data_IF_367455824975
#
_entry.id   IF_367455824975
#
_cell.length_a   1.000
_cell.length_b   1.000
_cell.length_c   1.000
_cell.angle_alpha   90.00
_cell.angle_beta   90.00
_cell.angle_gamma   90.00
#
_symmetry.space_group_name_H-M   'P 1'
#
loop_
_entity.id
_entity.type
_entity.pdbx_description
1 polymer ?
#
# COMPACT_ATOMS: atom_id res chain seq x y z
N UNK A 1 42.76 35.72 10.19
CA UNK A 1 41.56 34.88 9.66
C UNK A 1 41.57 34.63 8.25
N UNK A 2 41.89 34.02 7.73
CA UNK A 2 41.31 33.93 6.07
C UNK A 2 39.91 33.63 5.42
N UNK A 3 39.73 34.30 4.57
CA UNK A 3 38.12 34.41 3.95
C UNK A 3 38.09 32.73 4.17
N UNK A 4 39.02 31.53 3.26
CA UNK A 4 38.70 30.04 3.16
C UNK A 4 38.80 29.54 4.75
N UNK A 5 39.12 29.69 5.36
CA UNK A 5 39.04 29.13 6.88
C UNK A 5 37.15 29.90 7.15
N UNK A 6 37.00 30.98 6.99
CA UNK A 6 35.55 31.19 7.22
C UNK A 6 34.34 30.54 6.64
N UNK A 7 34.48 30.29 5.18
CA UNK A 7 33.90 29.40 4.41
C UNK A 7 33.91 27.92 4.84
N UNK A 8 34.71 27.86 4.95
CA UNK A 8 34.80 26.26 5.92
C UNK A 8 34.12 25.31 6.69
N UNK A 9 34.51 26.40 7.55
CA UNK A 9 33.33 27.10 8.91
C UNK A 9 31.85 26.97 8.27
N UNK A 10 31.53 27.94 7.93
CA UNK A 10 30.53 28.25 7.60
C UNK A 10 29.21 26.66 6.76
N UNK A 11 30.72 26.33 5.84
CA UNK A 11 29.53 24.91 5.33
C UNK A 11 30.04 23.95 5.93
N UNK A 12 30.65 23.51 7.30
CA UNK A 12 30.42 22.60 7.79
C UNK A 12 29.53 22.87 8.95
N UNK A 13 29.28 24.24 9.44
CA UNK A 13 28.15 24.38 9.97
C UNK A 13 26.67 24.05 9.83
N UNK A 14 26.60 24.24 8.36
CA UNK A 14 25.45 24.08 7.65
C UNK A 14 24.95 22.50 7.14
N UNK A 15 26.04 21.76 7.17
CA UNK A 15 26.20 20.17 6.74
C UNK A 15 25.95 19.71 8.05
N UNK A 16 26.17 20.24 9.36
CA UNK A 16 26.20 19.82 10.87
C UNK A 16 24.20 20.24 10.81
N UNK A 17 23.84 21.34 10.66
CA UNK A 17 22.42 21.41 10.53
C UNK A 17 21.72 20.51 9.79
N UNK A 18 22.08 20.52 8.22
CA UNK A 18 21.06 19.47 7.71
C UNK A 18 21.08 18.09 8.36
N UNK A 19 22.20 17.67 8.75
CA UNK A 19 22.46 16.21 8.92
C UNK A 19 21.59 16.30 10.47
N UNK A 20 21.53 16.95 11.17
CA UNK A 20 20.92 16.87 12.42
C UNK A 20 19.31 17.46 12.26
N UNK A 21 19.36 18.47 11.50
CA UNK A 21 17.30 18.22 10.53
C UNK A 21 17.07 16.95 10.17
N UNK A 22 18.27 16.26 9.51
CA UNK A 22 17.43 14.95 8.50
C UNK A 22 17.17 13.72 10.12
N UNK A 23 18.09 14.12 10.82
CA UNK A 23 18.10 12.94 11.69
C UNK A 23 16.79 13.00 12.66
N UNK A 24 16.51 14.41 12.89
CA UNK A 24 15.35 14.31 13.48
C UNK A 24 14.28 14.44 13.10
N UNK A 25 14.06 14.54 11.39
CA UNK A 25 13.05 14.26 10.34
C UNK A 25 12.98 12.70 10.55
N UNK A 26 13.89 11.76 10.77
CA UNK A 26 13.97 10.38 10.59
C UNK A 26 13.10 10.35 11.85
N UNK A 27 13.42 10.82 13.04
CA UNK A 27 13.23 10.30 14.26
C UNK A 27 11.51 10.79 14.36
N UNK A 28 11.23 12.01 14.03
CA UNK A 28 9.71 12.15 13.85
C UNK A 28 9.15 11.51 12.89
N UNK A 29 9.54 10.84 11.47
CA UNK A 29 9.27 10.22 10.89
C UNK A 29 8.76 8.89 11.00
N UNK A 30 9.38 8.22 11.96
CA UNK A 30 9.15 7.20 13.02
C UNK A 30 7.89 7.20 13.86
N UNK A 31 7.53 8.52 14.23
CA UNK A 31 6.47 8.65 15.26
C UNK A 31 5.00 9.34 14.72
N UNK A 32 5.42 8.92 12.87
CA UNK A 32 3.96 9.46 12.62
C UNK A 32 2.86 8.51 12.69
N UNK A 33 2.76 7.41 12.54
CA UNK A 33 1.33 6.43 13.03
C UNK A 33 0.90 7.43 14.37
N UNK A 34 1.80 7.64 15.46
CA UNK A 34 1.60 7.76 16.78
C UNK A 34 1.20 9.60 16.30
N UNK A 35 1.84 10.37 15.89
CA UNK A 35 1.16 11.79 15.07
C UNK A 35 -0.29 12.15 14.70
N UNK A 36 -0.55 11.07 13.68
CA UNK A 36 -1.57 10.61 13.22
C UNK A 36 -2.57 10.36 13.82
N UNK A 37 -2.53 9.06 14.97
CA UNK A 37 -3.52 9.29 15.96
C UNK A 37 -3.81 10.15 16.87
N UNK A 38 -2.58 11.02 17.35
CA UNK A 38 -2.67 12.31 18.10
C UNK A 38 -3.61 13.30 17.35
N UNK A 39 -3.36 13.55 16.06
CA UNK A 39 -4.22 14.43 15.37
C UNK A 39 -5.68 14.13 14.79
N UNK A 40 -6.06 12.58 14.66
CA UNK A 40 -7.17 11.69 14.37
C UNK A 40 -7.87 12.67 16.07
N UNK A 41 -7.22 12.21 17.03
CA UNK A 41 -8.20 12.51 18.35
C UNK A 41 -8.05 14.28 18.84
N UNK A 42 -7.37 15.18 18.10
CA UNK A 42 -7.12 16.47 19.07
C UNK A 42 -8.22 16.68 17.96
N UNK A 43 -8.34 16.73 16.67
CA UNK A 43 -9.65 17.03 15.60
C UNK A 43 -10.96 16.32 16.39
N UNK A 44 -11.21 15.76 16.51
CA UNK A 44 -12.03 14.78 17.30
C UNK A 44 -12.52 16.06 18.25
N UNK A 45 -11.35 15.47 19.06
CA UNK A 45 -11.91 16.57 20.71
C UNK A 45 -11.97 17.91 20.18
N UNK A 46 -11.41 19.02 19.37
CA UNK A 46 -11.61 20.50 19.20
C UNK A 46 -13.34 20.09 18.82
N UNK A 47 -13.10 19.34 17.75
CA UNK A 47 -14.63 19.46 17.04
C UNK A 47 -15.90 19.14 18.10
N UNK A 48 -15.85 18.27 19.05
CA UNK A 48 -16.73 17.61 19.53
C UNK A 48 -17.10 18.96 20.25
N UNK A 49 -15.66 19.30 21.24
CA UNK A 49 -15.19 20.39 22.20
C UNK A 49 -16.36 21.78 21.56
N UNK A 50 -16.05 22.19 20.22
CA UNK A 50 -17.22 23.19 19.67
C UNK A 50 -18.64 22.66 19.12
N UNK A 51 -19.01 21.93 18.80
CA UNK A 51 -20.12 21.32 17.97
C UNK A 51 -21.32 21.14 20.06
N UNK A 52 -20.45 20.30 20.44
CA UNK A 52 -21.38 19.88 21.73
C UNK A 52 -21.38 21.16 22.80
N UNK A 53 -19.97 21.43 22.81
CA UNK A 53 -19.57 22.25 24.28
C UNK A 53 -20.28 23.56 23.95
N UNK A 54 -19.89 24.38 22.75
CA UNK A 54 -20.08 26.02 22.87
C UNK A 54 -21.99 26.09 22.23
N UNK A 55 -22.21 24.93 21.28
CA UNK A 55 -22.94 25.26 20.39
C UNK A 55 -24.30 24.48 20.48
N UNK A 56 -24.06 23.22 20.97
CA UNK A 56 -26.10 22.24 21.40
C UNK A 56 -25.65 22.29 22.47
N UNK A 57 -24.94 21.99 23.39
CA UNK A 57 -25.41 22.35 25.03
C UNK A 57 -24.54 22.97 25.67
N UNK A 58 -23.90 24.41 25.55
CA UNK A 58 -23.35 25.36 25.90
C UNK A 58 -23.15 25.79 27.40
N UNK A 59 -22.55 24.41 27.95
CA UNK A 59 -21.70 24.77 29.04
C UNK A 59 -20.91 25.75 29.24
N UNK A 60 -20.39 26.29 28.56
CA UNK A 60 -19.69 27.69 28.69
C UNK A 60 -20.83 28.84 28.60
N UNK A 61 -21.59 29.24 29.85
CA UNK A 61 -22.27 30.32 30.06
C UNK A 61 -21.19 31.07 30.25
N UNK A 62 -20.72 31.17 29.81
CA UNK A 62 -20.05 33.30 30.06
C UNK A 62 -21.15 33.79 29.91
N UNK A 63 -21.90 34.62 30.66
CA UNK A 63 -23.00 35.50 30.04
C UNK A 63 -22.64 36.80 29.53
N UNK A 64 -22.10 36.79 27.88
CA UNK A 64 -21.76 37.89 27.16
C UNK A 64 -22.85 38.06 26.17
N UNK A 65 -23.06 39.25 25.91
CA UNK A 65 -24.14 39.55 24.91
C UNK A 65 -24.20 39.47 23.51
N UNK A 66 -22.81 38.65 23.24
CA UNK A 66 -22.24 38.68 21.90
C UNK A 66 -22.86 36.81 21.53
N UNK A 67 -23.01 35.88 22.45
CA UNK A 67 -22.73 34.40 21.79
C UNK A 67 -24.08 34.03 21.85
N UNK A 68 -24.85 34.42 21.17
CA UNK A 68 -26.45 33.62 21.16
C UNK A 68 -26.35 32.97 19.86
N UNK A 69 -27.02 31.59 20.35
CA UNK A 69 -27.19 30.50 19.54
C UNK A 69 -28.47 30.35 19.18
N UNK A 70 -28.87 30.67 17.89
CA UNK A 70 -30.22 30.52 17.16
C UNK A 70 -30.87 28.98 17.52
N UNK A 71 -31.84 28.88 17.40
CA UNK A 71 -32.44 27.14 16.87
C UNK A 71 -31.74 26.56 15.10
N UNK A 72 -31.31 27.68 14.28
CA UNK A 72 -30.90 27.19 13.27
C UNK A 72 -29.59 26.36 13.50
N UNK A 73 -28.98 27.38 14.39
CA UNK A 73 -27.44 27.09 14.41
C UNK A 73 -27.55 25.66 15.29
N UNK A 74 -28.40 25.37 16.16
CA UNK A 74 -28.35 24.33 16.82
C UNK A 74 -28.83 23.02 15.72
N UNK A 75 -29.85 23.20 15.14
CA UNK A 75 -29.52 21.95 13.85
C UNK A 75 -28.61 21.99 13.01
N UNK A 76 -27.96 22.62 12.55
CA UNK A 76 -26.97 23.02 11.65
C UNK A 76 -25.18 21.96 12.22
N UNK A 77 -25.63 22.26 13.66
CA UNK A 77 -24.42 21.66 14.70
C UNK A 77 -24.78 20.22 14.72
N UNK A 78 -26.12 19.52 14.90
CA UNK A 78 -26.50 18.48 14.78
C UNK A 78 -26.49 17.57 13.73
N UNK A 79 -26.63 18.45 12.69
CA UNK A 79 -26.85 17.82 11.13
C UNK A 79 -24.60 17.46 11.42
N UNK A 80 -24.11 18.79 11.45
CA UNK A 80 -22.61 18.86 11.01
C UNK A 80 -21.37 17.05 11.97
N UNK A 81 -22.23 17.09 13.52
CA UNK A 81 -22.16 16.25 14.11
C UNK A 81 -22.23 14.77 13.31
N UNK A 82 -23.13 14.74 13.09
CA UNK A 82 -23.95 13.51 12.21
C UNK A 82 -22.77 13.17 10.83
N UNK A 83 -22.48 13.80 10.26
CA UNK A 83 -21.62 14.36 9.32
C UNK A 83 -20.12 13.93 9.73
N UNK A 84 -19.98 14.39 10.71
CA UNK A 84 -18.45 14.87 11.19
C UNK A 84 -18.40 13.47 11.58
N UNK A 85 -19.23 12.41 12.50
CA UNK A 85 -18.90 10.97 12.88
C UNK A 85 -18.78 10.10 11.71
N UNK A 86 -19.46 10.05 11.01
CA UNK A 86 -19.71 9.43 9.42
C UNK A 86 -18.27 9.62 8.95
N UNK A 87 -17.73 10.50 8.57
CA UNK A 87 -16.37 10.85 8.27
C UNK A 87 -15.66 10.51 8.97
N UNK A 88 -15.10 10.30 10.54
CA UNK A 88 -14.66 9.80 11.43
C UNK A 88 -14.59 8.25 11.22
N UNK A 89 -15.73 7.70 11.37
CA UNK A 89 -15.71 6.37 10.65
C UNK A 89 -15.44 5.70 9.67
N UNK A 90 -14.82 6.55 8.60
CA UNK A 90 -14.94 6.40 7.35
C UNK A 90 -13.42 6.24 7.16
N UNK A 91 -12.59 7.17 7.96
CA UNK A 91 -11.44 7.23 8.15
C UNK A 91 -10.81 6.26 8.90
N UNK A 92 -10.89 6.08 10.48
CA UNK A 92 -10.60 5.38 11.29
C UNK A 92 -10.74 3.77 11.05
N UNK A 93 -11.66 3.88 10.60
CA UNK A 93 -12.08 2.54 10.14
C UNK A 93 -11.50 1.39 9.34
N UNK A 94 -10.67 2.08 8.31
CA UNK A 94 -9.99 1.25 7.29
C UNK A 94 -8.59 1.58 7.79
N UNK A 95 -7.86 2.67 8.77
CA UNK A 95 -6.54 2.31 9.46
C UNK A 95 -6.74 1.41 10.62
N UNK A 96 -7.99 0.97 11.10
CA UNK A 96 -8.06 0.29 12.39
C UNK A 96 -7.88 -1.29 11.53
N UNK A 97 -8.60 -1.69 10.39
CA UNK A 97 -8.60 -2.59 9.27
C UNK A 97 -7.10 -3.06 9.12
N UNK A 98 -6.36 -2.08 8.72
CA UNK A 98 -5.07 -2.17 8.61
C UNK A 98 -4.03 -3.23 9.28
N UNK A 99 -4.26 -1.76 10.47
CA UNK A 99 -3.64 -2.57 11.77
C UNK A 99 -4.06 -4.02 12.23
N UNK A 100 -5.22 -4.41 12.69
CA UNK A 100 -5.87 -5.39 12.51
C UNK A 100 -5.02 -6.51 11.71
N UNK A 101 -5.21 -6.64 10.59
CA UNK A 101 -4.49 -6.98 9.27
C UNK A 101 -2.70 -7.11 9.65
N UNK A 102 -2.41 -6.30 10.16
CA UNK A 102 -0.59 -6.12 10.06
C UNK A 102 -0.95 -6.83 11.90
N UNK A 103 -1.11 -6.82 12.44
CA UNK A 103 -1.02 -8.12 13.75
C UNK A 103 -1.23 -9.01 13.63
N UNK A 104 -2.40 -8.86 12.81
CA UNK A 104 -2.44 -10.84 12.33
C UNK A 104 -1.16 -11.29 11.80
N UNK A 105 -0.80 -10.78 10.67
CA UNK A 105 0.44 -11.00 9.94
C UNK A 105 1.31 -11.12 10.65
N UNK A 106 1.67 -10.55 11.66
CA UNK A 106 3.00 -10.38 12.27
C UNK A 106 2.78 -11.37 13.50
N UNK A 107 1.93 -11.53 14.18
CA UNK A 107 1.66 -13.11 15.54
C UNK A 107 2.02 -14.24 14.55
N UNK A 108 0.58 -14.25 13.09
CA UNK A 108 0.81 -15.65 12.58
C UNK A 108 1.26 -15.92 11.14
N UNK A 109 1.71 -14.66 10.46
CA UNK A 109 2.11 -15.00 9.42
C UNK A 109 0.63 -14.48 8.25
N UNK A 110 1.21 -14.54 6.74
CA UNK A 110 0.08 -14.29 5.97
C UNK A 110 -0.57 -16.07 5.83
N UNK A 111 -2.08 -15.94 5.90
CA UNK A 111 -2.81 -17.10 5.56
C UNK A 111 -3.96 -16.93 4.45
N UNK A 112 -3.70 -17.87 3.45
CA UNK A 112 -4.26 -17.65 1.98
C UNK A 112 -5.58 -18.26 2.43
N UNK A 113 -6.72 -17.89 1.49
CA UNK A 113 -8.13 -18.51 1.55
C UNK A 113 -7.91 -20.31 1.74
N UNK A 114 -8.79 -20.64 2.70
CA UNK A 114 -9.26 -22.32 2.77
C UNK A 114 -8.88 -22.98 1.65
N UNK A 115 -9.91 -22.60 0.65
CA UNK A 115 -9.67 -23.14 -0.69
C UNK A 115 -8.72 -22.93 -1.63
N UNK A 116 -7.44 -22.03 -1.14
CA UNK A 116 -6.43 -22.00 -2.19
C UNK A 116 -5.25 -23.30 -2.47
N UNK A 117 -5.22 -23.09 -3.76
CA UNK A 117 -4.35 -24.21 -3.97
C UNK A 117 -3.00 -23.93 -3.84
N UNK A 118 -2.27 -25.07 -3.13
CA UNK A 118 -0.67 -24.93 -3.08
C UNK A 118 0.16 -25.29 -4.23
N UNK A 119 -0.46 -26.53 -4.89
CA UNK A 119 0.22 -26.89 -6.67
C UNK A 119 0.30 -26.50 -7.61
N UNK A 120 0.88 -27.02 -8.23
CA UNK A 120 0.87 -26.96 -9.61
C UNK A 120 -0.32 -26.48 -10.39
N UNK A 121 -0.93 -24.81 -10.96
CA UNK A 121 -1.69 -24.51 -11.48
C UNK A 121 -1.84 -24.55 -13.71
N UNK A 122 -2.53 -24.13 -14.10
CA UNK A 122 -2.08 -24.00 -15.80
C UNK A 122 -1.45 -22.87 -15.84
N UNK A 123 -1.25 -21.93 -14.99
CA UNK A 123 -0.41 -21.07 -15.25
C UNK A 123 0.17 -20.41 -14.05
N UNK A 124 1.48 -20.18 -14.03
CA UNK A 124 1.75 -19.82 -12.66
C UNK A 124 2.86 -18.41 -12.80
N UNK A 125 3.04 -18.32 -12.23
CA UNK A 125 4.48 -16.10 -12.13
C UNK A 125 5.72 -17.41 -11.54
N UNK A 126 6.68 -17.18 -12.68
CA UNK A 126 7.75 -18.27 -12.64
C UNK A 126 9.15 -16.90 -11.69
N UNK A 127 9.98 -17.77 -11.51
CA UNK A 127 11.49 -16.62 -11.38
C UNK A 127 12.06 -16.67 -12.61
N UNK A 128 12.63 -15.28 -12.12
CA UNK A 128 13.58 -15.09 -13.32
C UNK A 128 14.39 -15.90 -14.04
N UNK A 129 14.95 -16.96 -13.04
CA UNK A 129 15.69 -18.65 -14.18
C UNK A 129 15.10 -19.41 -14.72
N UNK A 130 14.79 -19.51 -15.57
CA UNK A 130 14.52 -20.91 -16.34
C UNK A 130 14.79 -22.00 -15.40
N UNK A 131 15.91 -22.39 -15.33
CA UNK A 131 16.22 -23.47 -14.79
C UNK A 131 16.12 -23.62 -13.42
N UNK A 132 16.10 -22.37 -12.49
CA UNK A 132 15.47 -22.68 -11.07
C UNK A 132 13.81 -23.36 -11.41
N UNK A 133 12.92 -22.61 -11.91
CA UNK A 133 11.88 -22.69 -12.26
C UNK A 133 11.50 -24.23 -12.42
N UNK A 134 12.19 -24.02 -13.65
CA UNK A 134 11.98 -25.77 -14.07
C UNK A 134 12.25 -26.71 -12.84
N UNK A 135 13.76 -26.57 -12.24
CA UNK A 135 14.02 -27.56 -10.84
C UNK A 135 12.45 -27.65 -9.91
N UNK A 136 11.93 -26.29 -9.62
CA UNK A 136 11.10 -26.35 -8.40
C UNK A 136 9.90 -27.25 -9.21
N UNK A 137 9.69 -27.16 -10.42
CA UNK A 137 8.41 -27.41 -11.15
C UNK A 137 8.69 -28.95 -11.01
N UNK A 138 9.73 -29.72 -11.11
CA UNK A 138 9.82 -30.81 -11.60
C UNK A 138 9.72 -31.67 -10.19
N UNK A 139 9.86 -30.87 -8.73
CA UNK A 139 9.84 -31.41 -7.73
C UNK A 139 8.45 -31.39 -7.19
N UNK A 140 7.69 -30.98 -8.13
CA UNK A 140 6.20 -30.70 -7.85
C UNK A 140 5.51 -29.14 -7.43
N UNK A 141 6.64 -28.23 -7.01
CA UNK A 141 6.54 -27.18 -6.29
C UNK A 141 6.36 -25.87 -7.15
N UNK A 142 5.63 -24.70 -7.21
CA UNK A 142 5.29 -23.40 -7.66
C UNK A 142 6.88 -22.96 -8.42
N UNK A 143 6.75 -22.64 -9.41
CA UNK A 143 7.98 -22.23 -9.92
C UNK A 143 8.50 -20.90 -9.13
N UNK A 144 7.76 -19.91 -8.87
CA UNK A 144 8.25 -18.60 -8.21
C UNK A 144 7.89 -19.01 -6.96
N UNK A 145 9.68 -18.38 -6.24
CA UNK A 145 9.61 -19.10 -4.75
C UNK A 145 10.56 -17.88 -4.23
N UNK A 146 10.12 -17.72 -2.91
CA UNK A 146 11.13 -16.44 -2.25
C UNK A 146 12.22 -17.55 -1.72
N UNK A 147 13.18 -16.86 -2.23
CA UNK A 147 14.32 -17.40 -1.90
C UNK A 147 15.03 -17.18 0.11
N UNK A 148 14.26 -16.51 0.73
CA UNK A 148 14.10 -16.15 1.94
C UNK A 148 13.36 -17.46 2.48
N UNK A 149 12.46 -17.86 2.21
CA UNK A 149 11.48 -19.31 2.82
C UNK A 149 11.30 -20.13 1.93
N UNK A 150 12.55 -20.29 0.93
CA UNK A 150 13.03 -21.45 0.47
C UNK A 150 12.84 -22.44 1.90
N UNK A 151 12.19 -23.94 1.98
CA UNK A 151 12.39 -24.88 2.81
C UNK A 151 13.47 -25.51 2.86
N UNK A 152 14.61 -25.45 4.07
CA UNK A 152 15.47 -26.62 3.48
C UNK A 152 15.19 -28.13 3.27
N UNK A 153 16.13 -28.46 2.72
CA UNK A 153 16.25 -30.16 2.37
C UNK A 153 15.35 -30.88 3.23
N UNK A 154 16.20 -30.88 4.34
CA UNK A 154 15.36 -31.45 5.67
C UNK A 154 13.78 -31.37 5.86
N UNK A 155 13.19 -30.24 5.43
CA UNK A 155 12.02 -29.63 5.66
C UNK A 155 11.12 -30.00 4.97
N UNK A 156 11.45 -30.21 3.87
CA UNK A 156 11.29 -30.71 2.66
C UNK A 156 10.90 -32.46 2.64
N UNK A 157 11.56 -32.74 3.46
CA UNK A 157 11.97 -34.61 3.60
C UNK A 157 10.79 -35.11 4.97
N UNK A 158 10.88 -34.08 5.69
CA UNK A 158 10.11 -34.27 6.99
C UNK A 158 8.26 -33.57 6.25
N UNK A 159 8.50 -33.40 5.57
CA UNK A 159 6.59 -32.65 5.49
C UNK A 159 6.02 -31.55 6.23
N UNK A 160 7.44 -30.83 6.51
CA UNK A 160 7.00 -29.37 7.48
C UNK A 160 7.22 -28.35 6.83
N UNK A 161 7.66 -28.50 5.31
CA UNK A 161 7.76 -27.06 4.45
C UNK A 161 6.28 -27.11 4.09
N UNK A 162 6.11 -25.13 4.55
CA UNK A 162 5.03 -24.60 4.41
C UNK A 162 5.48 -24.46 2.68
N UNK A 163 4.66 -25.15 1.69
CA UNK A 163 4.70 -25.34 0.40
C UNK A 163 3.98 -24.20 -0.51
N UNK A 164 3.41 -23.52 0.22
CA UNK A 164 2.29 -22.40 -0.14
C UNK A 164 3.07 -21.21 -0.91
N UNK A 165 3.33 -21.05 -1.98
CA UNK A 165 4.00 -20.09 -2.92
C UNK A 165 2.91 -19.86 -3.77
N UNK A 166 2.02 -18.96 -3.76
CA UNK A 166 1.04 -18.42 -4.99
C UNK A 166 1.75 -17.36 -6.06
N UNK A 167 0.94 -16.90 -6.66
CA UNK A 167 1.77 -15.79 -7.88
C UNK A 167 1.54 -14.29 -6.77
N UNK A 168 2.58 -13.82 -7.36
CA UNK A 168 2.77 -12.58 -6.58
C UNK A 168 2.95 -12.20 -5.47
N UNK A 169 3.00 -13.38 -4.63
CA UNK A 169 4.12 -13.28 -3.24
C UNK A 169 5.39 -12.84 -3.23
N UNK A 170 5.72 -11.94 -2.32
CA UNK A 170 6.81 -11.30 -1.91
C UNK A 170 6.94 -11.57 -0.81
N UNK A 171 8.46 -11.27 -0.05
CA UNK A 171 9.01 -11.53 1.18
C UNK A 171 8.52 -10.04 1.57
N UNK A 172 8.15 -9.94 2.91
CA UNK A 172 8.24 -8.60 3.60
C UNK A 172 8.80 -8.64 5.02
N UNK A 173 9.50 -7.65 5.24
CA UNK A 173 10.47 -7.61 6.39
C UNK A 173 9.72 -5.79 6.92
N UNK A 174 9.47 -5.71 8.16
CA UNK A 174 9.32 -4.47 8.75
C UNK A 174 10.21 -3.77 8.98
N UNK A 175 10.23 -2.61 8.69
CA UNK A 175 11.42 -1.42 8.87
C UNK A 175 12.28 -1.67 9.92
N UNK A 176 11.84 -2.20 11.39
CA UNK A 176 12.51 -2.68 12.43
C UNK A 176 13.08 -3.79 12.46
N UNK A 177 13.40 -4.35 11.11
CA UNK A 177 13.59 -5.74 10.31
C UNK A 177 13.00 -7.82 11.34
N UNK A 178 11.49 -6.81 11.61
CA UNK A 178 10.83 -7.89 11.75
C UNK A 178 10.56 -9.02 10.23
N UNK A 179 10.45 -10.02 10.46
CA UNK A 179 10.49 -10.78 9.20
C UNK A 179 8.77 -11.15 9.36
N UNK A 180 7.80 -10.52 8.10
CA UNK A 180 6.71 -10.90 8.02
C UNK A 180 6.02 -12.27 7.74
N UNK A 181 7.12 -12.57 6.55
CA UNK A 181 7.32 -14.08 5.77
C UNK A 181 6.79 -13.35 4.12
N UNK A 182 6.12 -14.43 3.36
CA UNK A 182 5.66 -14.11 2.32
C UNK A 182 3.83 -13.34 1.90
N UNK A 183 3.79 -12.12 1.44
CA UNK A 183 2.87 -11.58 1.48
C UNK A 183 2.02 -11.56 0.22
N UNK A 184 0.84 -11.84 -0.26
CA UNK A 184 0.50 -11.76 -1.93
C UNK A 184 0.20 -10.33 -1.66
N UNK A 185 0.61 -10.23 -3.15
CA UNK A 185 0.73 -8.74 -3.91
C UNK A 185 1.49 -7.39 -3.58
N UNK A 186 2.38 -7.69 -2.76
CA UNK A 186 3.08 -7.03 -1.34
C UNK A 186 3.92 -5.48 -2.64
N UNK A 187 2.60 -4.30 -1.93
CA UNK A 187 3.68 -2.92 -2.71
C UNK A 187 5.07 -2.65 -1.92
N UNK A 188 5.03 -2.46 -0.42
CA UNK A 188 5.90 -2.18 0.05
C UNK A 188 5.23 -2.38 2.00
N UNK A 189 6.73 -2.45 2.74
CA UNK A 189 5.78 -2.06 3.94
C UNK A 189 5.75 -0.37 4.39
N UNK A 190 4.63 -0.13 4.60
CA UNK A 190 4.55 0.83 4.86
C UNK A 190 5.07 1.98 6.60
N UNK A 191 5.86 2.56 6.44
CA UNK A 191 6.44 3.13 7.51
C UNK A 191 5.50 4.25 8.43
N UNK A 192 5.20 5.22 7.58
CA UNK A 192 4.34 6.04 8.21
C UNK A 192 2.75 5.67 8.66
N UNK A 193 3.04 4.04 8.49
CA UNK A 193 1.08 3.34 9.27
C UNK A 193 1.87 2.42 10.22
N UNK A 194 3.13 1.75 9.68
CA UNK A 194 3.33 -0.02 10.00
C UNK A 194 2.74 -0.69 9.92
N UNK A 195 2.14 -0.61 8.53
CA UNK A 195 1.45 -1.87 8.17
C UNK A 195 2.10 -2.54 6.75
N UNK A 196 2.44 -3.65 6.28
CA UNK A 196 2.65 -4.28 5.02
C UNK A 196 1.34 -3.66 3.91
N UNK A 197 1.33 -3.27 3.25
CA UNK A 197 0.60 -2.55 2.22
C UNK A 197 0.71 -3.96 0.90
N UNK A 198 -0.30 -4.49 0.98
CA UNK A 198 -0.22 -6.04 0.32
C UNK A 198 -1.56 -6.13 0.22
N UNK A 199 -1.91 -7.39 -0.24
CA UNK A 199 -3.27 -7.71 -1.27
C UNK A 199 -4.51 -7.75 0.21
N UNK A 200 -4.42 -7.96 1.12
CA UNK A 200 -5.68 -7.54 1.97
C UNK A 200 -5.66 -6.60 2.36
N UNK A 201 -4.50 -5.64 2.41
CA UNK A 201 -4.51 -4.04 3.31
C UNK A 201 -5.12 -3.09 1.77
N UNK A 202 -4.79 -3.13 1.01
CA UNK A 202 -4.49 -2.50 -0.46
C UNK A 202 -5.56 -1.38 -0.69
N UNK A 203 -6.39 -1.61 -0.30
CA UNK A 203 -8.47 -1.61 -0.35
C UNK A 203 -7.95 -0.69 0.74
N UNK A 204 -7.81 -0.82 1.93
CA UNK A 204 -7.90 -0.28 2.91
C UNK A 204 -6.94 1.27 3.17
N UNK A 205 -5.59 0.72 2.59
CA UNK A 205 -4.72 1.87 2.21
C UNK A 205 -4.99 2.90 1.02
N UNK A 206 -5.20 2.71 0.54
CA UNK A 206 -5.77 3.57 -0.92
C UNK A 206 -7.41 4.62 -0.50
N UNK A 207 -8.27 4.10 -0.04
CA UNK A 207 -9.32 4.72 0.84
C UNK A 207 -8.97 5.54 1.67
N UNK A 208 -7.90 4.71 2.74
CA UNK A 208 -7.78 6.11 4.29
C UNK A 208 -7.32 7.11 3.14
N UNK A 209 -6.15 6.89 2.62
CA UNK A 209 -5.62 8.14 1.89
C UNK A 209 -6.56 9.22 2.17
N UNK A 210 -7.82 8.80 0.81
CA UNK A 210 -8.63 9.99 0.54
C UNK A 210 -9.77 10.09 2.13
N UNK A 211 -10.08 9.42 2.46
CA UNK A 211 -10.76 9.74 3.67
C UNK A 211 -10.02 10.97 4.52
N UNK A 212 -8.96 10.32 4.89
CA UNK A 212 -8.07 11.50 5.76
C UNK A 212 -7.63 12.57 5.11
N UNK A 213 -7.61 12.91 3.73
CA UNK A 213 -7.77 14.08 3.20
C UNK A 213 -9.30 14.82 3.43
N UNK A 214 -10.52 14.32 3.18
CA UNK A 214 -11.68 14.42 3.53
C UNK A 214 -12.02 15.10 5.17
N UNK A 215 -11.49 14.28 5.83
CA UNK A 215 -11.59 14.11 7.53
C UNK A 215 -11.12 15.46 7.76
N UNK A 216 -9.50 15.57 7.52
CA UNK A 216 -9.21 16.94 7.77
C UNK A 216 -10.06 18.30 7.21
N UNK A 217 -10.22 18.51 6.03
CA UNK A 217 -10.97 19.38 5.23
C UNK A 217 -12.40 19.91 5.95
N UNK A 218 -13.11 18.69 6.25
CA UNK A 218 -14.60 18.67 7.01
C UNK A 218 -14.48 19.07 8.57
N UNK A 219 -13.49 18.29 8.93
CA UNK A 219 -12.61 19.27 10.78
C UNK A 219 -11.88 20.46 10.81
N UNK A 220 -11.42 20.67 9.29
CA UNK A 220 -11.42 22.36 9.88
C UNK A 220 -12.09 23.30 9.15
N UNK A 221 -13.07 22.70 8.43
CA UNK A 221 -14.31 23.68 7.84
C UNK A 221 -15.26 23.98 8.87
N UNK A 222 -15.54 22.54 9.66
CA UNK A 222 -16.24 22.62 10.92
C UNK A 222 -15.85 23.98 12.17
N UNK A 223 -14.43 23.86 12.04
CA UNK A 223 -13.43 24.84 13.38
C UNK A 223 -13.44 26.06 12.39
N UNK A 224 -13.82 26.24 11.34
CA UNK A 224 -13.60 27.74 10.60
C UNK A 224 -14.84 28.18 10.82
N UNK A 225 -15.92 27.76 11.42
CA UNK A 225 -17.19 27.81 11.24
C UNK A 225 -17.39 29.15 12.22
N UNK A 226 -17.12 29.16 13.34
CA UNK A 226 -17.40 30.72 14.26
C UNK A 226 -16.55 31.94 13.55
N UNK A 227 -15.61 31.64 12.42
CA UNK A 227 -15.07 32.89 11.77
C UNK A 227 -16.11 33.67 10.87
N UNK A 228 -17.00 33.10 10.37
CA UNK A 228 -18.25 33.42 9.72
C UNK A 228 -19.31 34.10 10.21
N UNK A 229 -19.11 33.67 11.92
CA UNK A 229 -20.35 34.63 12.51
C UNK A 229 -19.96 35.41 13.32
N UNK A 230 -19.76 36.90 13.40
CA UNK A 230 -19.44 38.14 13.53
C UNK A 230 -19.41 37.89 14.99
N UNK A 231 -20.59 37.47 16.02
CA UNK A 231 -20.81 37.95 17.47
C UNK A 231 -19.75 36.26 17.73
N UNK A 232 -19.16 35.56 17.15
CA UNK A 232 -18.70 34.38 17.79
C UNK A 232 -17.13 34.62 17.18
N UNK A 233 -16.62 35.34 17.10
CA UNK A 233 -14.86 35.89 16.40
C UNK A 233 -13.84 36.24 17.84
N UNK A 234 -14.94 36.79 18.75
CA UNK A 234 -13.87 37.09 20.39
C UNK A 234 -13.26 35.52 20.34
N UNK A 235 -14.50 34.51 20.41
CA UNK A 235 -13.86 32.93 20.72
C UNK A 235 -13.04 32.09 19.68
N UNK A 236 -13.46 32.45 18.07
CA UNK A 236 -12.69 31.87 17.32
C UNK A 236 -11.02 31.88 17.11
N UNK A 237 -10.68 32.49 18.01
CA UNK A 237 -9.10 32.17 17.76
C UNK A 237 -8.35 31.03 18.82
N UNK A 238 -9.11 30.54 19.12
CA UNK A 238 -8.80 29.30 20.40
C UNK A 238 -9.29 27.97 19.21
N UNK A 239 -10.24 28.33 18.43
CA UNK A 239 -10.32 27.38 17.29
C UNK A 239 -9.62 27.50 16.03
N UNK A 240 -9.25 28.75 16.25
CA UNK A 240 -7.77 28.93 14.64
C UNK A 240 -6.47 28.23 15.36
N UNK A 241 -6.60 28.62 16.71
CA UNK A 241 -5.22 27.90 16.92
C UNK A 241 -4.87 26.48 16.58
N UNK A 242 -5.74 25.85 17.58
CA UNK A 242 -5.93 24.43 17.42
C UNK A 242 -5.76 24.19 15.63
N UNK A 243 -6.66 24.80 15.14
CA UNK A 243 -7.24 23.90 13.44
C UNK A 243 -5.42 23.92 13.14
N UNK A 244 -4.48 25.01 13.19
CA UNK A 244 -3.54 25.73 12.47
C UNK A 244 -2.20 24.59 13.08
N UNK A 245 -2.66 24.13 14.48
CA UNK A 245 -1.55 23.32 15.28
C UNK A 245 -1.57 21.78 14.52
N UNK A 246 -2.91 21.13 13.97
CA UNK A 246 -3.10 19.62 13.74
C UNK A 246 -3.25 19.71 11.80
N UNK A 247 -2.81 20.60 11.12
CA UNK A 247 -3.20 20.17 9.70
C UNK A 247 -1.61 19.18 8.98
N UNK A 248 -0.64 19.02 10.07
CA UNK A 248 1.08 18.51 10.01
C UNK A 248 0.69 16.82 8.81
N UNK A 249 -0.58 16.72 9.63
CA UNK A 249 -0.82 14.91 8.56
C UNK A 249 -1.18 15.40 7.28
N UNK A 250 -2.48 16.09 7.14
CA UNK A 250 -2.93 16.53 5.78
C UNK A 250 -1.55 17.25 4.74
N UNK A 251 -0.82 18.21 5.22
CA UNK A 251 0.67 18.27 4.60
C UNK A 251 1.19 16.78 4.16
N UNK A 252 1.79 15.91 5.22
CA UNK A 252 2.34 15.02 4.91
C UNK A 252 1.90 13.90 3.97
N UNK A 253 0.35 13.39 4.05
CA UNK A 253 -0.14 13.11 2.80
C UNK A 253 -0.58 13.88 1.12
N UNK A 254 -0.71 15.02 1.50
CA UNK A 254 -0.53 15.63 0.29
C UNK A 254 0.74 15.74 0.05
N UNK A 255 2.01 15.73 0.44
CA UNK A 255 3.45 15.28 -0.19
C UNK A 255 4.06 14.12 -0.27
N UNK A 256 3.11 12.91 0.14
CA UNK A 256 3.10 11.96 -0.44
C UNK A 256 2.69 11.25 -1.69
N UNK A 257 3.28 10.40 -2.20
CA UNK A 257 3.37 10.13 -4.34
C UNK A 257 1.45 9.39 -3.75
N UNK A 258 0.81 9.91 -3.23
CA UNK A 258 -0.71 9.16 -3.36
C UNK A 258 -1.26 9.58 -4.96
N UNK A 259 -1.24 10.27 -5.85
CA UNK A 259 -1.45 10.21 -7.30
C UNK A 259 -0.47 8.58 -7.88
N UNK A 260 0.86 8.96 -7.33
CA UNK A 260 1.40 7.54 -8.14
C UNK A 260 1.25 6.37 -7.52
N UNK A 261 1.12 5.61 -6.37
CA UNK A 261 0.12 4.96 -5.92
C UNK A 261 -0.77 4.66 -6.32
N UNK A 262 -1.95 5.16 -6.06
CA UNK A 262 -3.28 5.20 -6.39
C UNK A 262 -3.21 4.58 -8.08
N UNK A 263 -2.32 5.69 -9.39
CA UNK A 263 -2.50 4.86 -10.40
C UNK A 263 -1.83 3.58 -10.46
N UNK A 264 -0.57 2.96 -9.83
CA UNK A 264 -0.12 2.08 -9.99
C UNK A 264 -0.98 0.81 -9.39
N UNK A 265 -1.28 1.25 -7.63
CA UNK A 265 -2.01 0.12 -7.34
C UNK A 265 -3.35 -0.70 -7.86
N UNK A 266 -4.17 0.76 -8.46
CA UNK A 266 -5.54 0.82 -8.14
C UNK A 266 -6.40 0.78 -9.87
N UNK A 267 -5.23 1.52 -10.84
CA UNK A 267 -5.30 1.58 -12.14
C UNK A 267 -4.69 0.43 -13.25
N UNK A 268 -3.38 -0.01 -12.56
CA UNK A 268 -2.47 -0.62 -13.72
C UNK A 268 -1.98 -1.66 -12.61
N UNK A 269 -2.60 -2.32 -11.54
CA UNK A 269 -2.71 -3.74 -11.20
C UNK A 269 -0.92 -3.58 -10.71
N UNK A 270 -0.36 -2.81 -10.16
CA UNK A 270 1.28 -3.10 -10.54
C UNK A 270 2.19 -3.01 -9.24
N UNK A 271 1.98 -3.19 -8.43
CA UNK A 271 2.68 -3.04 -6.63
C UNK A 271 4.03 -2.95 -6.94
N UNK A 272 4.58 -2.08 -5.80
CA UNK A 272 6.16 -1.05 -5.59
C UNK A 272 7.10 -2.61 -6.30
N UNK A 273 7.08 -3.72 -5.37
CA UNK A 273 8.13 -4.72 -5.85
C UNK A 273 8.14 -5.33 -7.19
N UNK A 274 6.64 -5.39 -7.90
CA UNK A 274 6.78 -6.18 -9.06
C UNK A 274 7.41 -4.60 -10.22
N UNK A 275 7.33 -3.88 -9.82
CA UNK A 275 7.14 -1.89 -10.30
C UNK A 275 9.27 -2.37 -10.64
N UNK A 276 9.57 -2.52 -9.26
CA UNK A 276 10.82 -2.66 -9.17
C UNK A 276 11.51 -4.12 -9.84
N UNK A 277 11.44 -5.10 -9.90
CA UNK A 277 11.93 -6.01 -10.23
C UNK A 277 11.79 -6.53 -11.57
N UNK A 278 10.86 -5.87 -12.13
CA UNK A 278 10.15 -6.40 -13.93
C UNK A 278 9.72 -4.99 -14.74
N UNK A 279 10.23 -3.74 -14.37
CA UNK A 279 9.61 -2.70 -14.91
C UNK A 279 11.02 -1.41 -15.03
N UNK A 280 10.76 -1.05 -13.56
CA UNK A 280 12.00 0.49 -13.69
C UNK A 280 13.26 0.51 -14.16
N UNK A 281 14.06 -0.60 -14.68
CA UNK A 281 14.89 -0.81 -14.71
C UNK A 281 14.97 -1.13 -16.72
N UNK A 282 13.94 -1.60 -16.97
CA UNK A 282 14.01 -2.28 -18.60
C UNK A 282 13.56 -1.55 -19.43
N UNK A 283 14.33 -1.80 -20.81
CA UNK A 283 13.27 -0.92 -21.69
C UNK A 283 11.80 -1.46 -21.97
N UNK A 284 11.87 -2.65 -21.83
CA UNK A 284 10.44 -3.33 -21.57
C UNK A 284 10.39 -4.54 -20.52
N UNK A 285 8.67 -4.28 -19.61
CA UNK A 285 8.53 -4.67 -18.69
C UNK A 285 8.57 -6.32 -19.08
N UNK A 286 9.45 -7.63 -18.32
CA UNK A 286 9.71 -8.53 -17.97
C UNK A 286 9.24 -9.47 -16.99
N UNK A 287 8.07 -10.15 -17.35
CA UNK A 287 7.30 -11.07 -16.43
C UNK A 287 7.94 -12.17 -16.92
N UNK A 288 8.70 -12.96 -15.74
CA UNK A 288 8.53 -14.24 -16.06
C UNK A 288 7.12 -15.21 -15.86
N UNK A 289 6.93 -16.07 -15.79
CA UNK A 289 5.97 -17.09 -16.53
C UNK A 289 5.99 -18.30 -16.86
N UNK A 290 5.17 -19.12 -16.10
CA UNK A 290 5.34 -20.71 -16.40
C UNK A 290 3.50 -21.09 -16.89
N UNK A 291 3.86 -21.68 -17.95
CA UNK A 291 2.70 -22.08 -18.77
C UNK A 291 2.54 -23.68 -19.15
N UNK A 292 1.40 -24.24 -18.74
CA UNK A 292 0.91 -25.22 -19.45
C UNK A 292 0.47 -25.64 -20.78
N UNK A 293 1.46 -26.67 -21.37
CA UNK A 293 0.92 -27.09 -22.94
C UNK A 293 0.01 -27.71 -22.49
N UNK A 294 -0.60 -27.92 -24.09
CA UNK A 294 -1.19 -29.17 -24.26
C UNK A 294 -0.90 -30.51 -23.99
N UNK A 295 0.77 -30.90 -24.44
CA UNK A 295 1.38 -32.21 -23.77
C UNK A 295 1.68 -31.71 -22.25
N UNK A 296 0.87 -31.37 -21.46
CA UNK A 296 0.99 -31.52 -20.32
C UNK A 296 2.06 -30.94 -19.28
N UNK A 297 3.11 -30.69 -20.46
CA UNK A 297 4.52 -29.97 -19.71
C UNK A 297 4.42 -28.39 -19.55
N UNK A 298 5.28 -27.82 -19.31
CA UNK A 298 5.23 -26.67 -18.41
C UNK A 298 6.47 -26.16 -19.74
N UNK A 299 6.36 -24.56 -20.30
CA UNK A 299 7.16 -23.86 -20.16
C UNK A 299 7.56 -22.39 -19.96
N UNK A 300 8.95 -21.54 -19.45
CA UNK A 300 8.99 -20.63 -19.59
C UNK A 300 9.09 -19.43 -20.47
N UNK A 301 7.77 -18.46 -20.06
CA UNK A 301 7.80 -18.03 -21.27
C UNK A 301 8.18 -16.28 -20.46
N UNK A 302 8.57 -15.05 -20.86
CA UNK A 302 9.36 -13.93 -20.43
C UNK A 302 7.98 -12.94 -21.04
N UNK A 303 6.96 -11.97 -20.41
CA UNK A 303 5.70 -11.66 -20.93
C UNK A 303 6.15 -10.20 -21.22
N UNK A 304 6.53 -9.21 -22.43
CA UNK A 304 6.98 -7.88 -22.51
C UNK A 304 5.51 -7.17 -21.99
N UNK A 305 4.49 -7.57 -20.85
CA UNK A 305 3.87 -6.17 -19.85
C UNK A 305 3.54 -6.50 -18.99
N UNK A 306 2.61 -6.39 -18.20
CA UNK A 306 2.08 -6.56 -17.05
C UNK A 306 0.98 -7.60 -17.24
N UNK A 307 1.18 -9.06 -17.00
CA UNK A 307 -0.10 -10.00 -17.49
C UNK A 307 -1.36 -9.54 -16.56
N UNK A 308 -1.32 -8.89 -15.55
CA UNK A 308 -2.26 -8.62 -14.48
C UNK A 308 -3.19 -7.19 -14.69
N UNK A 309 -2.47 -6.35 -15.83
CA UNK A 309 -3.29 -5.82 -16.24
C UNK A 309 -4.45 -5.91 -17.06
N UNK A 310 -5.89 -5.54 -16.53
CA UNK A 310 -6.84 -5.58 -17.06
C UNK A 310 -7.60 -4.56 -17.49
N UNK A 311 -6.74 -3.37 -17.47
CA UNK A 311 -7.04 -2.19 -17.90
C UNK A 311 -7.88 -1.41 -16.39
N UNK A 312 -8.01 -0.05 -16.33
CA UNK A 312 -8.36 0.99 -15.02
C UNK A 312 -9.95 0.69 -14.99
N UNK A 313 -10.49 0.25 -15.63
CA UNK A 313 -11.98 -0.29 -14.72
C UNK A 313 -11.47 -1.55 -14.22
N UNK A 314 -11.28 -2.70 -14.56
CA UNK A 314 -11.28 -3.37 -14.17
C UNK A 314 -10.66 -4.06 -13.18
N UNK A 315 -9.18 -2.96 -12.95
CA UNK A 315 -8.78 -3.26 -12.09
C UNK A 315 -8.96 -2.37 -10.33
N UNK A 316 -9.95 -1.00 -11.13
CA UNK A 316 -10.30 -0.64 -9.79
C UNK A 316 -11.12 -1.50 -8.96
N UNK A 317 -12.46 -2.00 -9.97
CA UNK A 317 -13.38 -3.42 -9.38
C UNK A 317 -12.50 -4.55 -8.82
N UNK A 318 -11.29 -4.96 -9.45
CA UNK A 318 -10.67 -6.04 -8.39
C UNK A 318 -9.92 -5.14 -7.16
N UNK A 319 -10.00 -3.90 -6.84
CA UNK A 319 -8.96 -3.27 -5.95
C UNK A 319 -10.13 -2.93 -4.70
N UNK A 320 -10.88 -2.46 -5.60
CA UNK A 320 -12.08 -1.18 -4.32
C UNK A 320 -13.21 -2.39 -4.20
N UNK A 321 -13.54 -3.36 -5.43
CA UNK A 321 -14.73 -4.00 -5.12
C UNK A 321 -15.29 -3.65 -6.69
N UNK A 322 -16.22 -5.06 -7.01
CA UNK A 322 -17.20 -4.79 -8.12
C UNK A 322 -18.18 -4.10 -8.14
N UNK A 323 -18.48 -3.58 -7.03
CA UNK A 323 -19.70 -2.51 -7.07
C UNK A 323 -18.71 -1.23 -6.80
N UNK A 324 -19.90 -0.04 -7.58
CA UNK A 324 -18.75 1.03 -6.79
C UNK A 324 -19.36 1.92 -5.30
N UNK A 325 -20.58 1.22 -5.07
CA UNK A 325 -20.87 1.38 -4.11
C UNK A 325 -20.33 0.83 -2.77
N UNK A 326 -19.60 -0.56 -3.08
CA UNK A 326 -18.60 -1.18 -1.85
C UNK A 326 -17.41 -0.28 -1.59
N UNK A 327 -17.32 0.10 -3.23
CA UNK A 327 -15.75 0.93 -2.94
C UNK A 327 -15.33 1.90 -1.57
N UNK A 328 -16.08 2.25 -1.02
CA UNK A 328 -15.98 3.28 0.24
C UNK A 328 -15.78 2.45 1.52
N UNK A 329 -16.62 1.53 1.13
CA UNK A 329 -16.84 0.99 2.44
C UNK A 329 -15.64 -0.68 2.43
N UNK A 330 -14.57 0.00 3.71
CA UNK A 330 -13.55 -0.68 3.98
C UNK A 330 -13.38 -2.76 4.61
N UNK A 331 -14.37 -2.84 5.20
CA UNK A 331 -14.99 -4.28 5.45
C UNK A 331 -15.85 -5.56 4.20
N UNK A 332 -15.83 -4.40 3.39
CA UNK A 332 -15.81 -5.44 1.73
C UNK A 332 -14.90 -5.78 1.57
N UNK A 333 -14.55 -7.17 1.76
CA UNK A 333 -13.01 -7.65 1.21
C UNK A 333 -13.62 -7.92 -0.19
N UNK A 334 -12.46 -7.22 -1.00
CA UNK A 334 -12.71 -7.64 -2.37
C UNK A 334 -12.44 -8.88 -2.94
N UNK A 335 -13.09 -9.12 -4.43
CA UNK A 335 -13.11 -10.70 -4.40
C UNK A 335 -12.05 -11.57 -4.92
N UNK A 336 -11.13 -10.29 -5.29
CA UNK A 336 -9.14 -10.78 -5.18
C UNK A 336 -8.83 -10.97 -4.20
N UNK A 337 -9.34 -10.85 -3.43
CA UNK A 337 -8.74 -11.31 -1.99
C UNK A 337 -9.31 -12.61 -1.26
N UNK A 338 -10.89 -12.36 -1.41
CA UNK A 338 -11.44 -13.72 -0.87
C UNK A 338 -11.04 -14.83 -1.59
N UNK A 339 -10.95 -14.84 -3.15
CA UNK A 339 -10.84 -16.05 -4.25
C UNK A 339 -9.22 -15.83 -4.45
N UNK A 340 -8.34 -15.22 -3.77
CA UNK A 340 -7.06 -15.87 -4.20
C UNK A 340 -6.30 -16.88 -3.61
N UNK A 341 -6.05 -17.81 -4.71
CA UNK A 341 -5.43 -18.93 -5.29
C UNK A 341 -6.69 -20.10 -4.87
N UNK A 342 -7.84 -19.73 -5.41
CA UNK A 342 -8.85 -20.82 -5.34
C UNK A 342 -9.36 -20.85 -6.97
N UNK A 343 -8.91 -20.62 -7.65
CA UNK A 343 -9.32 -21.03 -9.07
C UNK A 343 -8.09 -21.63 -10.11
N UNK A 344 -8.29 -21.50 -11.12
CA UNK A 344 -6.96 -22.35 -11.86
C UNK A 344 -5.82 -21.26 -12.29
N UNK A 345 -6.16 -19.85 -12.09
CA UNK A 345 -4.96 -18.83 -11.84
C UNK A 345 -5.43 -18.40 -10.50
N UNK A 346 -4.27 -17.53 -9.78
CA UNK A 346 -4.42 -17.49 -8.38
C UNK A 346 -4.96 -15.90 -8.31
N UNK A 347 -4.77 -14.45 -9.28
CA UNK A 347 -5.16 -13.85 -9.60
C UNK A 347 -5.41 -13.38 -11.13
N UNK A 348 -7.07 -12.82 -11.39
CA UNK A 348 -7.47 -13.02 -13.19
C UNK A 348 -6.64 -12.59 -13.79
N UNK A 349 -5.88 -12.51 -14.99
CA UNK A 349 -4.91 -12.42 -15.65
C UNK A 349 -5.83 -11.33 -16.47
N UNK A 350 -4.90 -10.76 -17.64
CA UNK A 350 -5.88 -9.78 -18.76
C UNK A 350 -5.99 -10.61 -20.17
N UNK A 351 -6.98 -10.01 -20.67
CA UNK A 351 -7.45 -10.57 -22.07
C UNK A 351 -6.35 -10.93 -22.52
N UNK A 352 -5.58 -9.98 -22.73
CA UNK A 352 -4.10 -9.81 -23.28
C UNK A 352 -3.56 -11.04 -22.99
N UNK A 353 -3.04 -11.58 -22.21
CA UNK A 353 -2.75 -12.28 -21.48
C UNK A 353 -3.04 -13.50 -22.22
N UNK A 354 -4.39 -13.90 -22.20
CA UNK A 354 -4.91 -15.20 -22.53
C UNK A 354 -5.04 -15.56 -24.09
N UNK A 355 -4.77 -14.43 -25.05
CA UNK A 355 -5.17 -14.11 -26.05
C UNK A 355 -3.50 -14.25 -26.40
N UNK A 356 -2.20 -14.04 -26.08
CA UNK A 356 -1.32 -14.37 -26.16
C UNK A 356 -0.91 -15.43 -26.01
N UNK A 357 -1.68 -16.42 -25.11
CA UNK A 357 -1.05 -17.88 -24.31
C UNK A 357 -2.17 -19.01 -25.67
N UNK A 358 -3.35 -18.41 -26.05
CA UNK A 358 -3.88 -18.80 -27.28
C UNK A 358 -3.35 -18.93 -28.32
N UNK A 359 -2.61 -17.98 -28.63
CA UNK A 359 -1.74 -17.67 -30.09
C UNK A 359 -0.74 -18.65 -30.54
N UNK A 360 -0.08 -18.55 -28.91
CA UNK A 360 1.63 -19.39 -28.95
C UNK A 360 1.02 -20.83 -28.81
N UNK A 361 -0.11 -21.19 -28.63
CA UNK A 361 -0.30 -23.16 -28.76
C UNK A 361 -0.85 -23.30 -30.05
N UNK A 362 -1.41 -21.85 -30.74
CA UNK A 362 -1.99 -22.64 -32.04
C UNK A 362 -0.91 -22.42 -33.48
N UNK A 363 -0.07 -21.26 -32.54
CA UNK A 363 1.02 -21.65 -33.11
C UNK A 363 2.32 -22.56 -33.09
N UNK A 364 2.47 -23.17 -32.42
CA UNK A 364 3.11 -24.41 -31.94
C UNK A 364 2.46 -25.55 -32.49
N UNK A 365 0.83 -25.74 -33.25
CA UNK A 365 0.53 -26.71 -34.17
C UNK A 365 0.81 -26.45 -35.80
N UNK A 366 2.16 -25.16 -36.01
CA UNK A 366 2.32 -24.94 -37.26
C UNK A 366 3.58 -24.19 -36.98
N UNK A 367 4.78 -25.04 -36.57
CA UNK A 367 6.42 -24.80 -37.00
C UNK A 367 7.01 -25.91 -36.50
N UNK A 368 7.92 -26.88 -37.08
CA UNK A 368 9.02 -27.39 -37.08
C UNK A 368 10.21 -26.39 -38.04
N UNK A 369 10.96 -25.56 -37.15
CA UNK A 369 12.12 -25.46 -37.61
C UNK A 369 13.08 -24.87 -36.76
N UNK A 370 14.17 -25.31 -36.17
CA UNK A 370 14.87 -24.84 -35.45
C UNK A 370 15.77 -23.30 -35.96
N UNK A 371 16.24 -22.89 -35.01
CA UNK A 371 16.72 -22.05 -35.09
C UNK A 371 17.63 -21.56 -33.73
N UNK A 372 19.36 -22.00 -33.95
CA UNK A 372 19.68 -21.82 -32.28
C UNK A 372 20.47 -20.27 -32.68
N UNK A 373 19.84 -19.85 -31.26
CA UNK A 373 20.32 -18.34 -31.09
C UNK A 373 21.21 -18.26 -29.81
N UNK A 374 22.51 -18.24 -30.02
CA UNK A 374 23.72 -18.57 -29.19
C UNK A 374 23.24 -17.25 -27.73
N UNK A 375 23.36 -17.81 -26.98
CA UNK A 375 23.33 -17.05 -25.57
C UNK A 375 24.35 -16.22 -25.79
N UNK A 376 24.52 -15.28 -25.50
CA UNK A 376 26.10 -14.04 -25.26
C UNK A 376 26.11 -14.49 -23.57
N UNK A 377 27.10 -15.12 -23.17
CA UNK A 377 27.39 -14.81 -21.74
C UNK A 377 27.87 -13.72 -21.56
N UNK A 378 27.12 -12.72 -21.07
CA UNK A 378 27.73 -11.61 -19.88
C UNK A 378 29.03 -12.09 -18.65
N UNK A 379 30.02 -11.49 -18.72
CA UNK A 379 30.61 -12.20 -17.61
C UNK A 379 30.66 -11.58 -16.60
N UNK A 380 30.72 -12.49 -15.56
CA UNK A 380 30.93 -12.04 -13.84
C UNK A 380 31.67 -11.10 -13.51
N UNK A 381 31.04 -9.99 -13.42
CA UNK A 381 31.27 -8.98 -12.89
C UNK A 381 31.60 -8.90 -10.90
N UNK A 382 32.48 -9.82 -10.59
CA UNK A 382 32.70 -9.52 -9.57
C UNK A 382 32.50 -8.55 -8.40
N UNK A 383 31.46 -8.80 -7.68
CA UNK A 383 31.16 -7.43 -6.35
C UNK A 383 32.47 -7.21 -5.68
N UNK A 384 33.36 -6.03 -6.13
CA UNK A 384 33.81 -5.19 -4.78
C UNK A 384 32.54 -4.75 -4.23
N UNK A 385 32.64 -4.68 -2.43
CA UNK A 385 31.89 -4.03 -1.92
C UNK A 385 32.07 -3.14 -2.12
N UNK A 386 31.46 -1.55 -1.46
CA UNK A 386 31.26 -0.86 -0.41
C UNK A 386 29.84 -0.37 0.19
N UNK A 387 30.50 -0.25 1.21
CA UNK A 387 29.85 0.23 2.75
C UNK A 387 28.92 1.26 2.55
N UNK A 388 28.32 1.61 3.59
CA UNK A 388 27.71 2.54 4.42
C UNK A 388 28.16 3.64 4.32
N UNK A 389 27.26 4.68 3.95
CA UNK A 389 27.36 6.39 4.03
C UNK A 389 26.19 6.64 2.80
N UNK A 390 25.17 7.55 2.91
CA UNK A 390 24.89 8.24 4.42
C UNK A 390 23.50 8.61 3.95
#
# INVERSE_FOLDING_TARGET
>A
MSWSWFKEVVVTLLELVLAVAEVISQWLCGWIPVLLVADLLGHTCAVLLFLLGDVIIPFHTTPGPLFVVSRHDNNVALALLGVFAFVFVMTAGPLAQMWTCSYKMQRRGYRPPAAAVSGLKAVMQANASPGLSARYTAQGFRPNRCTKCVPSLRGLEEGSANMMHGDRMYHCVTESGKDLGCIPVLDHHCWWLWVPVSLPTIKSYLIFMVWLVIFQTVSLGILAWPLAIWSWQANAWLYVFIAACFPYMLVLVLAAPIRKQWRRLACMDSPGKEYTLYIRHRRTPAFPMYVKRSDGTYVHKVIGYNPWDKGTALNLRSVLGESVWSWPVWFLLPRRVREYGTGEEDLPLSSRFHQDIQDTQASVGFTFAMADIPLQTLPARQRRGFSSES
#
